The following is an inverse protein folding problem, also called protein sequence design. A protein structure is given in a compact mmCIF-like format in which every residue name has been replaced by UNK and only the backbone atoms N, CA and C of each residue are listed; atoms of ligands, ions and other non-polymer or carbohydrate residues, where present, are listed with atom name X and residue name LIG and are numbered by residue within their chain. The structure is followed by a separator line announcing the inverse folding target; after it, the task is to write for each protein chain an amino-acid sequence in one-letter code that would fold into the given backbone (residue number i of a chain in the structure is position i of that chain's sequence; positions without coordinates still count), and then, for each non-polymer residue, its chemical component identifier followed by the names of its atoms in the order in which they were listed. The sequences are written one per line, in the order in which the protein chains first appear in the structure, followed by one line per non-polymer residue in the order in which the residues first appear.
data_IF_612506213696
#
_entry.id   IF_612506213696
#
_cell.length_a   1.000
_cell.length_b   1.000
_cell.length_c   1.000
_cell.angle_alpha   90.00
_cell.angle_beta   90.00
_cell.angle_gamma   90.00
#
_symmetry.space_group_name_H-M   'P 1'
#
loop_
_entity.id
_entity.type
_entity.pdbx_description
1 polymer ?
#
# COMPACT_ATOMS: atom_id res chain seq x y z
N UNK A 1 -5.64 14.78 18.41
CA UNK A 1 -4.90 13.80 17.74
C UNK A 1 -5.50 12.62 18.11
N UNK A 2 -6.47 11.78 16.96
CA UNK A 2 -6.32 10.23 17.57
C UNK A 2 -5.26 9.49 16.63
N UNK A 3 -4.08 8.66 17.77
CA UNK A 3 -3.27 7.85 17.45
C UNK A 3 -3.88 6.90 16.49
N UNK A 4 -2.97 6.18 15.78
CA UNK A 4 -3.71 5.17 14.33
C UNK A 4 -3.11 3.65 15.23
N UNK A 5 -3.83 3.85 16.60
CA UNK A 5 -3.32 2.45 17.36
C UNK A 5 -3.72 1.14 17.17
N UNK A 6 -5.17 1.36 16.18
CA UNK A 6 -5.56 0.30 15.31
C UNK A 6 -6.56 1.00 14.32
N UNK A 7 -6.24 0.63 13.33
CA UNK A 7 -7.33 0.67 11.78
C UNK A 7 -7.99 -0.83 11.69
N UNK A 8 -9.34 -0.61 12.15
CA UNK A 8 -10.38 -1.94 11.23
C UNK A 8 -10.73 -1.57 9.62
N UNK A 9 -10.48 -2.61 9.07
CA UNK A 9 -10.75 -2.11 7.66
C UNK A 9 -12.38 -2.51 7.48
N UNK A 10 -12.84 -1.57 7.22
CA UNK A 10 -14.41 -1.37 7.01
C UNK A 10 -15.10 -2.51 5.91
N UNK A 11 -14.19 -2.65 5.29
CA UNK A 11 -14.40 -3.84 3.78
C UNK A 11 -14.39 -5.36 4.74
N UNK A 12 -13.66 -5.34 5.74
CA UNK A 12 -13.32 -6.69 6.43
C UNK A 12 -13.02 -6.66 7.87
N UNK A 13 -14.08 -6.90 8.59
CA UNK A 13 -13.99 -6.58 10.20
C UNK A 13 -13.24 -7.54 10.93
N UNK A 14 -12.34 -8.78 9.98
CA UNK A 14 -12.00 -9.45 10.84
C UNK A 14 -10.59 -9.46 10.47
N UNK A 15 -9.76 -8.41 9.69
CA UNK A 15 -8.59 -7.76 9.56
C UNK A 15 -8.81 -6.71 10.16
N UNK A 16 -7.15 -6.92 11.07
CA UNK A 16 -7.30 -5.95 11.97
C UNK A 16 -5.78 -5.50 11.53
N UNK A 17 -5.07 -3.95 11.55
CA UNK A 17 -4.10 -3.96 11.57
C UNK A 17 -3.56 -3.14 12.65
N UNK A 18 -2.67 -3.50 13.34
CA UNK A 18 -2.26 -2.86 14.60
C UNK A 18 -0.53 -1.94 14.22
N UNK A 19 -0.43 -1.03 14.36
CA UNK A 19 0.49 0.34 14.52
C UNK A 19 1.67 0.74 15.71
N UNK A 20 0.95 -0.64 17.05
CA UNK A 20 1.84 -0.63 17.47
C UNK A 20 3.07 -0.75 18.59
N UNK A 21 4.08 -1.28 16.89
CA UNK A 21 5.35 -1.41 16.82
C UNK A 21 5.67 -2.57 17.81
N UNK A 22 5.39 -3.84 17.84
CA UNK A 22 6.10 -5.43 18.25
C UNK A 22 7.26 -4.98 17.70
N UNK A 23 8.36 -6.24 18.17
CA UNK A 23 9.02 -7.17 17.61
C UNK A 23 9.60 -6.80 15.95
N UNK A 24 8.70 -6.73 15.27
CA UNK A 24 8.94 -6.95 13.56
C UNK A 24 8.34 -5.36 13.28
N UNK A 25 9.17 -4.34 13.25
CA UNK A 25 8.92 -2.93 13.12
C UNK A 25 8.47 -2.59 11.75
N UNK A 26 7.77 -1.24 11.80
CA UNK A 26 7.09 -0.27 11.13
C UNK A 26 7.62 -0.84 9.79
N UNK A 27 8.80 -1.85 8.83
CA UNK A 27 9.00 -2.06 7.73
C UNK A 27 8.63 -3.06 7.50
N UNK A 28 7.99 -4.44 8.41
CA UNK A 28 7.28 -5.61 8.07
C UNK A 28 5.56 -5.03 7.86
N UNK A 29 5.43 -4.10 8.14
CA UNK A 29 3.98 -3.86 8.06
C UNK A 29 3.66 -2.99 6.57
N UNK A 30 4.86 -2.64 6.13
CA UNK A 30 4.68 -2.16 4.68
C UNK A 30 4.89 -3.27 3.71
N UNK A 31 6.01 -4.45 4.51
CA UNK A 31 5.56 -5.78 3.05
C UNK A 31 4.50 -6.15 3.32
N UNK A 32 3.57 -6.49 4.19
CA UNK A 32 2.48 -6.91 3.29
C UNK A 32 1.03 -6.35 2.82
N UNK A 33 1.33 -4.72 3.15
CA UNK A 33 0.75 -4.07 2.26
C UNK A 33 1.47 -4.02 0.83
N UNK A 34 2.57 -3.99 0.45
CA UNK A 34 3.30 -4.14 -1.18
C UNK A 34 3.09 -5.00 -1.57
N UNK A 35 2.79 -6.81 -0.86
CA UNK A 35 2.61 -7.72 -1.23
C UNK A 35 1.12 -7.83 -1.86
N UNK A 36 0.22 -6.99 -0.66
CA UNK A 36 -0.79 -6.98 -1.30
C UNK A 36 -1.51 -6.62 -2.77
N UNK A 37 -0.79 -5.51 -2.45
CA UNK A 37 -1.39 -4.21 -3.50
C UNK A 37 -0.69 -5.26 -5.06
N UNK A 38 0.50 -5.35 -4.70
CA UNK A 38 1.36 -6.68 -5.80
C UNK A 38 0.50 -8.05 -6.40
N UNK A 39 -0.52 -8.75 -5.68
CA UNK A 39 -1.43 -9.88 -5.89
C UNK A 39 -2.10 -9.26 -6.27
N UNK A 40 -2.98 -7.80 -5.85
CA UNK A 40 -4.58 -6.96 -6.30
C UNK A 40 -4.28 -6.50 -7.92
N UNK A 41 -2.77 -6.65 -8.60
CA UNK A 41 -2.53 -5.84 -9.26
C UNK A 41 -2.08 -4.84 -9.64
N UNK A 42 -2.63 -3.87 -8.69
CA UNK A 42 -2.04 -2.52 -8.17
C UNK A 42 -1.42 -1.25 -9.36
N UNK A 43 -0.14 -2.43 -9.44
CA UNK A 43 0.65 -1.81 -10.38
C UNK A 43 -0.07 -1.28 -11.77
N UNK A 44 -0.34 -2.19 -12.29
CA UNK A 44 -1.38 -2.36 -13.96
C UNK A 44 -2.43 -1.28 -13.96
N UNK A 45 -3.04 -1.51 -12.71
CA UNK A 45 -4.26 -0.58 -12.23
C UNK A 45 -4.13 0.75 -12.24
N UNK A 46 -2.74 1.55 -11.69
CA UNK A 46 -1.80 2.50 -11.40
C UNK A 46 -1.54 3.45 -12.69
N UNK A 47 -0.60 2.59 -13.87
CA UNK A 47 -0.21 2.56 -15.20
C UNK A 47 -1.56 3.01 -15.66
N UNK A 48 -2.73 2.53 -15.76
CA UNK A 48 -3.89 2.51 -16.88
C UNK A 48 -4.65 3.56 -16.13
N UNK A 49 -4.74 3.79 -15.08
CA UNK A 49 -6.05 4.38 -14.70
C UNK A 49 -5.74 6.07 -14.00
N UNK A 50 -4.44 5.84 -13.24
CA UNK A 50 -4.17 7.23 -12.66
C UNK A 50 -3.87 8.41 -13.78
N UNK A 51 -4.04 9.10 -13.84
CA UNK A 51 -3.89 10.46 -15.07
C UNK A 51 -3.94 11.70 -14.03
N UNK A 52 -2.70 12.22 -14.21
CA UNK A 52 -2.59 13.40 -13.46
C UNK A 52 -2.89 14.99 -14.12
N UNK A 53 -3.79 15.79 -13.73
CA UNK A 53 -4.07 16.90 -14.71
C UNK A 53 -3.07 17.93 -15.50
N UNK A 54 -1.58 17.61 -15.08
CA UNK A 54 -0.46 18.09 -15.57
C UNK A 54 -0.09 17.53 -17.08
N UNK A 55 0.86 18.86 -17.18
CA UNK A 55 1.01 17.91 -18.92
C UNK A 55 3.04 17.24 -18.31
N UNK A 56 3.04 16.54 -17.34
CA UNK A 56 3.95 16.15 -17.02
C UNK A 56 3.90 14.71 -17.37
N UNK A 57 4.94 13.92 -18.27
CA UNK A 57 4.99 12.73 -18.52
C UNK A 57 5.94 12.16 -17.22
N UNK A 58 5.01 11.05 -16.55
CA UNK A 58 6.11 9.87 -15.84
C UNK A 58 5.64 8.58 -16.09
N UNK A 59 7.14 8.10 -15.91
CA UNK A 59 7.44 6.78 -16.43
C UNK A 59 7.30 5.91 -14.71
N UNK A 60 6.72 5.28 -14.41
CA UNK A 60 6.91 4.46 -13.14
C UNK A 60 7.55 3.16 -13.54
N UNK A 61 9.22 3.36 -12.85
CA UNK A 61 9.69 1.45 -13.23
C UNK A 61 9.60 0.93 -11.61
N UNK A 62 9.13 1.50 -10.46
CA UNK A 62 9.22 1.02 -9.03
C UNK A 62 8.44 -0.71 -8.90
N UNK A 63 7.91 -0.96 -9.84
CA UNK A 63 7.65 -2.51 -9.93
C UNK A 63 8.42 -3.47 -10.76
N UNK A 64 9.29 -2.80 -11.45
CA UNK A 64 10.47 -3.62 -12.19
C UNK A 64 11.36 -4.09 -10.81
N UNK A 65 11.17 -3.87 -10.03
CA UNK A 65 12.67 -3.96 -8.64
C UNK A 65 11.26 -5.03 -7.92
N UNK A 66 10.62 -5.40 -7.59
CA UNK A 66 9.60 -6.10 -7.38
C UNK A 66 9.79 -7.77 -7.22
N UNK A 67 10.54 -8.19 -7.82
CA UNK A 67 11.05 -9.60 -8.19
C UNK A 67 11.97 -10.28 -7.20
#
# INVERSE_FOLDING_TARGET
MSSLSTLRLESNRKIKINFDGGDLSSDSGLLLIKEFAHKLGFHELIKNMFKTKDKATRFHKDDENLN
#
